data_IF_716993031192
#
_entry.id   IF_716993031192
#
_cell.length_a   1.000
_cell.length_b   1.000
_cell.length_c   1.000
_cell.angle_alpha   90.00
_cell.angle_beta   90.00
_cell.angle_gamma   90.00
#
_symmetry.space_group_name_H-M   'P 1'
#
loop_
_entity.id
_entity.type
_entity.pdbx_description
1 polymer ?
#
# COMPACT_ATOMS: atom_id res chain seq x y z
N UNK A 1 0.90 14.23 -7.52
CA UNK A 1 1.32 12.79 -6.74
C UNK A 1 -0.41 12.41 -7.47
N UNK A 2 -1.15 11.14 -7.52
CA UNK A 2 -2.02 10.01 -7.42
C UNK A 2 -2.59 9.82 -6.63
N UNK A 3 -3.56 9.12 -6.46
CA UNK A 3 -3.65 8.89 -5.31
C UNK A 3 -4.83 7.90 -5.09
N UNK A 4 -4.45 6.66 -5.06
CA UNK A 4 -5.68 5.74 -5.52
C UNK A 4 -5.88 4.63 -4.12
N UNK A 5 -7.19 3.93 -3.79
CA UNK A 5 -7.51 2.97 -3.33
C UNK A 5 -7.57 1.87 -3.88
N UNK A 6 -6.92 0.64 -3.64
CA UNK A 6 -7.43 -0.68 -4.35
C UNK A 6 -7.89 -1.16 -3.46
N UNK A 7 -8.86 -2.42 -4.09
CA UNK A 7 -9.15 -3.67 -2.75
C UNK A 7 -8.94 -4.66 -3.83
N UNK A 8 -8.30 -5.65 -2.79
CA UNK A 8 -7.90 -6.84 -3.38
C UNK A 8 -8.92 -8.05 -3.34
N UNK A 9 -9.51 -8.81 -3.51
CA UNK A 9 -10.54 -9.71 -3.81
C UNK A 9 -9.82 -10.97 -3.21
N UNK A 10 -9.62 -11.35 -2.18
CA UNK A 10 -9.13 -13.06 -1.59
C UNK A 10 -9.04 -13.05 -0.67
N UNK A 11 -8.57 -14.37 0.02
CA UNK A 11 -9.46 -15.00 1.28
C UNK A 11 -7.39 -15.44 1.82
N UNK A 12 -6.79 -15.39 1.07
CA UNK A 12 -5.31 -15.19 1.80
C UNK A 12 -5.06 -14.33 2.65
N UNK A 13 -4.86 -14.86 3.92
CA UNK A 13 -4.66 -13.68 5.20
C UNK A 13 -3.29 -13.46 5.03
N UNK A 14 -2.16 -13.85 4.77
CA UNK A 14 -0.99 -12.96 4.49
C UNK A 14 -0.56 -11.79 3.46
N UNK A 15 -2.04 -11.48 2.67
CA UNK A 15 -1.51 -10.05 2.25
C UNK A 15 -2.89 -9.19 2.44
N UNK A 16 -2.67 -7.95 1.66
CA UNK A 16 -3.69 -7.22 2.34
C UNK A 16 -5.17 -7.01 1.42
N UNK A 17 -5.93 -6.95 1.88
CA UNK A 17 -7.33 -6.72 1.92
C UNK A 17 -7.68 -5.40 0.98
N UNK A 18 -7.18 -4.15 1.23
CA UNK A 18 -6.92 -3.10 1.12
C UNK A 18 -5.48 -2.45 1.10
N UNK A 19 -5.13 -1.64 0.04
CA UNK A 19 -4.25 -0.63 -0.32
C UNK A 19 -4.63 1.08 -0.53
N UNK A 20 -3.66 1.63 -0.09
CA UNK A 20 -3.55 3.06 -0.29
C UNK A 20 -2.49 3.60 -1.05
N UNK A 21 -2.03 4.02 -1.96
CA UNK A 21 -1.10 3.85 -2.46
C UNK A 21 -0.88 5.59 -3.43
N UNK A 22 0.32 6.22 -2.71
CA UNK A 22 0.88 7.50 -3.25
C UNK A 22 1.41 7.40 -4.99
N UNK A 23 1.26 7.82 -6.05
CA UNK A 23 1.60 7.53 -7.11
C UNK A 23 2.65 8.85 -7.93
N UNK A 24 3.96 8.76 -7.84
CA UNK A 24 4.27 9.72 -8.49
C UNK A 24 4.03 10.02 -9.91
N UNK A 25 4.78 11.30 -10.53
CA UNK A 25 4.81 11.56 -11.68
C UNK A 25 5.36 10.41 -13.16
N UNK A 26 6.36 10.15 -12.58
CA UNK A 26 6.90 8.60 -13.67
C UNK A 26 6.08 7.21 -13.46
N UNK A 27 4.77 7.22 -12.12
CA UNK A 27 3.94 6.41 -12.37
C UNK A 27 4.36 4.95 -11.03
N UNK A 28 5.62 5.74 -10.42
CA UNK A 28 5.87 4.63 -8.99
C UNK A 28 5.30 4.75 -8.05
N UNK A 29 4.85 3.93 -6.99
CA UNK A 29 4.88 3.95 -5.71
C UNK A 29 5.44 4.92 -4.41
N UNK A 30 5.22 5.94 -4.21
CA UNK A 30 5.99 6.72 -2.95
C UNK A 30 5.73 6.31 -1.39
N UNK A 31 4.50 6.17 -1.54
CA UNK A 31 3.79 5.62 0.14
C UNK A 31 2.84 4.40 -0.15
N UNK A 32 3.00 3.39 0.27
CA UNK A 32 2.00 2.25 0.78
C UNK A 32 1.08 2.06 2.03
N UNK A 33 -0.03 2.02 2.02
CA UNK A 33 -0.58 1.76 3.51
C UNK A 33 -1.50 0.46 3.84
N UNK A 34 -1.27 -0.81 3.79
CA UNK A 34 -1.40 -2.18 3.61
C UNK A 34 -2.76 -2.47 4.81
N UNK A 35 -4.06 -2.83 4.48
CA UNK A 35 -5.06 -3.35 5.53
C UNK A 35 -5.46 -4.70 5.30
N UNK A 36 -4.84 -5.49 6.48
CA UNK A 36 -5.33 -7.00 6.17
C UNK A 36 -6.42 -7.29 7.27
N UNK A 37 -6.67 -8.43 6.56
CA UNK A 37 -8.49 -9.24 6.96
C UNK A 37 -8.74 -9.67 8.39
N UNK A 38 -7.40 -9.52 9.23
CA UNK A 38 -6.91 -9.21 10.72
C UNK A 38 -7.45 -8.37 11.28
N UNK A 39 -7.31 -6.70 10.63
CA UNK A 39 -6.99 -5.75 11.14
C UNK A 39 -5.86 -5.11 11.44
N UNK A 40 -5.00 -6.43 10.84
CA UNK A 40 -2.95 -5.76 10.59
C UNK A 40 -2.97 -4.59 9.63
N UNK A 41 -2.42 -3.64 9.99
CA UNK A 41 -1.93 -2.45 8.86
C UNK A 41 -0.63 -2.17 9.11
N UNK A 42 0.26 -2.46 8.14
CA UNK A 42 1.28 -2.18 7.14
C UNK A 42 1.90 -0.77 6.80
N UNK A 43 2.68 0.13 6.72
CA UNK A 43 2.98 1.26 5.92
C UNK A 43 4.42 0.96 5.73
N UNK A 44 4.54 1.47 4.56
CA UNK A 44 5.75 1.43 3.05
C UNK A 44 5.99 2.88 2.42
N UNK A 45 7.13 3.31 2.59
CA UNK A 45 7.69 4.39 1.76
C UNK A 45 9.05 4.43 1.36
N UNK A 46 9.59 5.01 0.94
CA UNK A 46 10.91 5.87 0.11
C UNK A 46 11.94 4.63 1.47
N UNK A 47 11.88 4.85 2.21
CA UNK A 47 12.56 4.21 3.81
C UNK A 47 13.14 2.18 3.45
N UNK A 48 11.94 2.15 2.40
CA UNK A 48 11.35 0.46 2.57
C UNK A 48 11.32 0.10 0.88
N UNK A 49 12.35 0.35 -0.04
CA UNK A 49 12.24 0.94 -1.62
C UNK A 49 11.85 -0.56 -2.14
N UNK A 50 12.32 -1.99 -1.02
CA UNK A 50 11.79 -3.11 -1.55
C UNK A 50 10.42 -3.28 -1.42
N UNK A 51 9.83 -2.80 -0.56
CA UNK A 51 7.92 -2.96 0.02
C UNK A 51 7.17 -2.41 -0.91
N UNK A 52 7.71 -1.32 -1.89
CA UNK A 52 6.79 -0.37 -3.00
C UNK A 52 6.75 -1.17 -4.02
N UNK A 53 5.63 -1.23 -5.08
CA UNK A 53 5.58 -1.65 -6.38
C UNK A 53 7.05 -1.41 -7.09
N UNK A 54 7.55 -2.50 -7.96
CA UNK A 54 9.39 -2.30 -8.59
C UNK A 54 8.57 -1.82 -10.15
N UNK A 55 6.97 -2.07 -10.36
CA UNK A 55 6.59 -1.48 -11.76
C UNK A 55 5.94 -0.11 -11.88
N UNK A 56 5.90 0.46 -12.88
CA UNK A 56 5.15 2.07 -12.84
C UNK A 56 3.32 1.26 -12.73
N UNK A 57 2.55 2.06 -11.58
CA UNK A 57 1.79 1.41 -10.97
C UNK A 57 0.58 1.43 -12.42
N UNK A 58 -0.37 0.61 -12.73
CA UNK A 58 -1.05 0.60 -13.98
C UNK A 58 -2.22 1.86 -13.90
N UNK A 59 -2.45 1.97 -15.64
CA UNK A 59 -3.52 3.43 -15.92
C UNK A 59 -4.61 2.71 -16.43
N UNK A 60 -5.36 1.65 -16.72
CA UNK A 60 -6.10 1.05 -17.03
C UNK A 60 -7.08 0.24 -16.41
N UNK A 61 -7.77 0.82 -15.36
CA UNK A 61 -8.16 0.68 -14.12
C UNK A 61 -9.81 -0.17 -14.85
N UNK A 62 -10.34 -0.02 -15.78
CA UNK A 62 -11.22 -0.43 -15.94
C UNK A 62 -11.32 -1.95 -16.54
N UNK A 63 -10.30 -1.86 -17.40
CA UNK A 63 -9.49 -3.63 -17.36
C UNK A 63 -9.46 -4.51 -16.37
N UNK A 64 -8.68 -3.83 -15.63
CA UNK A 64 -8.35 -4.10 -13.98
C UNK A 64 -9.46 -4.77 -13.32
N UNK A 65 -10.57 -3.48 -13.01
CA UNK A 65 -11.71 -3.41 -12.30
C UNK A 65 -12.53 -4.77 -12.89
N UNK A 66 -12.68 -5.11 -14.09
CA UNK A 66 -13.23 -5.97 -15.09
C UNK A 66 -13.16 -7.37 -14.82
N UNK A 67 -12.00 -7.64 -13.62
CA UNK A 67 -11.39 -8.75 -13.72
C UNK A 67 -12.23 -9.61 -12.25
N UNK A 68 -12.27 -8.51 -11.72
CA UNK A 68 -13.03 -8.78 -10.54
C UNK A 68 -11.92 -9.66 -9.27
N UNK A 69 -10.95 -9.13 -9.67
CA UNK A 69 -9.83 -9.67 -8.53
C UNK A 69 -9.41 -8.46 -7.77
N UNK A 70 -9.45 -7.45 -8.61
CA UNK A 70 -9.19 -6.20 -7.99
C UNK A 70 -10.76 -5.58 -8.34
N UNK A 71 -10.49 -3.81 -7.25
CA UNK A 71 -11.28 -2.96 -7.74
C UNK A 71 -10.06 -1.26 -7.29
N UNK A 72 -10.01 -0.88 -7.94
CA UNK A 72 -8.70 0.27 -8.28
C UNK A 72 -10.07 1.50 -8.42
N UNK A 73 -9.80 2.59 -7.16
CA UNK A 73 -10.42 3.70 -7.48
C UNK A 73 -9.64 4.92 -6.95
N UNK A 74 -9.67 6.27 -7.87
CA UNK A 74 -8.71 7.29 -7.56
C UNK A 74 -9.53 7.96 -6.26
N UNK A 75 -8.73 8.44 -5.21
CA UNK A 75 -8.86 9.49 -4.10
C UNK A 75 -8.71 10.66 -4.05
N UNK A 76 -8.80 11.54 -3.08
CA UNK A 76 -8.06 12.66 -3.34
C UNK A 76 -6.75 12.46 -2.53
N UNK A 77 -5.76 13.79 -2.31
CA UNK A 77 -4.99 13.78 -1.18
C UNK A 77 -5.07 14.08 -0.33
N UNK A 78 -5.89 15.07 -0.10
CA UNK A 78 -7.20 15.05 1.18
C UNK A 78 -7.62 13.80 1.57
N UNK A 79 -8.19 13.02 1.13
CA UNK A 79 -8.65 11.81 1.85
C UNK A 79 -7.21 10.65 2.18
N UNK A 80 -6.59 10.61 1.44
CA UNK A 80 -5.29 9.81 1.75
C UNK A 80 -4.13 10.47 3.37
N UNK A 81 -4.16 11.37 2.93
CA UNK A 81 -3.44 12.09 4.30
C UNK A 81 -4.36 11.97 5.78
N UNK A 82 -5.69 12.17 5.37
CA UNK A 82 -6.69 11.98 7.04
C UNK A 82 -6.43 10.35 6.69
N UNK A 83 -6.49 9.49 6.11
CA UNK A 83 -6.46 8.32 6.32
C UNK A 83 -4.93 7.65 6.87
N UNK A 84 -4.04 8.62 6.30
CA UNK A 84 -2.60 8.24 7.24
C UNK A 84 -2.52 8.53 8.33
N UNK A 85 -3.31 9.90 8.72
CA UNK A 85 -3.33 10.41 10.24
C UNK A 85 -3.92 9.10 11.59
N UNK A 86 -4.92 8.49 10.75
CA UNK A 86 -5.66 7.39 11.85
C UNK A 86 -4.39 6.24 12.42
N UNK A 87 -3.29 6.14 11.78
CA UNK A 87 -2.21 5.87 12.14
C UNK A 87 -0.91 6.29 12.32
N UNK A 88 -0.40 5.55 13.11
CA UNK A 88 1.39 6.05 13.87
C UNK A 88 2.13 5.93 12.61
N UNK A 89 1.93 6.42 11.53
CA UNK A 89 3.06 5.67 10.21
C UNK A 89 4.81 5.39 10.43
N UNK A 90 5.58 6.15 11.61
CA UNK A 90 6.72 6.25 11.98
C UNK A 90 6.55 4.86 13.05
N UNK A 91 5.72 4.61 13.71
CA UNK A 91 5.83 3.26 14.53
C UNK A 91 5.52 2.15 13.72
N UNK A 92 5.23 1.99 12.37
CA UNK A 92 4.46 0.84 11.51
C UNK A 92 5.98 0.78 10.87
N UNK A 93 6.58 2.05 10.74
CA UNK A 93 7.90 1.58 9.66
C UNK A 93 9.18 1.09 10.81
N UNK A 94 9.42 2.43 11.57
CA UNK A 94 9.96 1.22 12.90
C UNK A 94 10.06 -0.12 13.16
N UNK A 95 8.66 -0.56 13.59
CA UNK A 95 8.54 -2.00 14.01
C UNK A 95 9.00 -3.10 12.64
N UNK A 96 8.25 -2.61 11.20
CA UNK A 96 8.48 -3.14 10.19
C UNK A 96 10.53 -3.52 10.10
N UNK A 97 11.25 -2.40 9.95
CA UNK A 97 12.92 -2.08 9.89
C UNK A 97 13.33 -3.37 10.87
N UNK A 98 13.14 -3.01 12.46
CA UNK A 98 13.14 -4.27 13.72
C UNK A 98 13.49 -5.32 12.90
N UNK A 99 11.90 -5.54 12.37
CA UNK A 99 11.61 -6.83 12.23
C UNK A 99 12.32 -7.61 11.11
N UNK A 100 12.73 -6.47 9.99
CA UNK A 100 13.56 -7.26 9.44
C UNK A 100 15.17 -7.67 9.31
N UNK A 101 15.57 -6.52 10.30
CA UNK A 101 16.60 -6.54 11.27
C UNK A 101 16.96 -8.09 11.65
N UNK A 102 16.15 -8.57 12.71
CA UNK A 102 15.93 -9.72 13.20
C UNK A 102 16.61 -10.53 12.70
N UNK A 103 15.20 -10.77 11.21
CA UNK A 103 15.21 -11.59 10.17
C UNK A 103 17.19 -12.07 9.07
N UNK A 104 17.64 -10.88 9.31
CA UNK A 104 19.02 -10.39 8.12
C UNK A 104 19.81 -10.95 9.59
N UNK A 105 19.85 -11.38 10.93
CA UNK A 105 20.99 -11.59 11.19
C UNK A 105 20.91 -13.00 11.59
N UNK A 106 19.84 -14.10 11.16
CA UNK A 106 19.32 -15.20 11.24
C UNK A 106 19.97 -16.12 10.09
#
# INVERSE_FOLDING_TARGET
MLYYKTIWNHTNDDFPIIMYSEIDAERFETKRLDIFSDGHVAYFDTRTPLELGEAPYPSDFDAINATGEFDVSEISAIDFENILKMYDTEALIEDYCIKLARWAER
#
